data_IF_099327718506
#
_entry.id   IF_099327718506
#
_cell.length_a   1.000
_cell.length_b   1.000
_cell.length_c   1.000
_cell.angle_alpha   90.00
_cell.angle_beta   90.00
_cell.angle_gamma   90.00
#
_symmetry.space_group_name_H-M   'P 1'
#
loop_
_entity.id
_entity.type
_entity.pdbx_description
1 polymer ?
#
# COMPACT_ATOMS: atom_id res chain seq x y z
N UNK A 1 -18.47 -17.40 -6.39
CA UNK A 1 -17.67 -16.07 -6.88
C UNK A 1 -16.95 -15.73 -6.20
N UNK A 2 -16.06 -15.43 -6.55
CA UNK A 2 -14.83 -14.51 -5.94
C UNK A 2 -14.66 -13.48 -5.96
N UNK A 3 -14.49 -12.46 -4.93
CA UNK A 3 -14.71 -11.34 -4.08
C UNK A 3 -13.51 -10.75 -3.03
N UNK A 4 -13.46 -9.51 -2.98
CA UNK A 4 -12.27 -9.41 -2.37
C UNK A 4 -13.62 -8.16 -1.70
N UNK A 5 -13.76 -8.08 -0.14
CA UNK A 5 -14.45 -7.56 0.64
C UNK A 5 -13.54 -6.19 1.07
N UNK A 6 -13.78 -4.84 1.07
CA UNK A 6 -12.75 -4.20 1.34
C UNK A 6 -13.55 -2.98 2.67
N UNK A 7 -12.66 -3.44 4.05
CA UNK A 7 -13.10 -2.23 4.77
C UNK A 7 -12.00 -1.39 4.75
N UNK A 8 -12.61 0.14 4.64
CA UNK A 8 -12.11 1.55 4.76
C UNK A 8 -12.68 2.48 5.51
N UNK A 9 -11.89 3.13 5.98
CA UNK A 9 -11.70 3.98 6.65
C UNK A 9 -10.35 4.81 7.60
N UNK A 10 -10.73 6.03 8.53
CA UNK A 10 -9.76 6.95 9.05
C UNK A 10 -9.09 5.95 10.28
N UNK A 11 -7.95 6.20 10.80
CA UNK A 11 -7.12 5.13 12.03
C UNK A 11 -8.43 5.37 12.63
N UNK A 12 -8.24 4.20 13.65
CA UNK A 12 -9.08 4.05 15.03
C UNK A 12 -10.51 4.80 14.83
N UNK A 13 -10.66 3.89 13.65
CA UNK A 13 -12.24 3.47 14.10
C UNK A 13 -12.48 2.41 14.45
N UNK A 14 -11.60 1.77 14.60
CA UNK A 14 -12.27 0.03 14.62
C UNK A 14 -12.45 -0.75 13.89
N UNK A 15 -11.93 -0.55 12.52
CA UNK A 15 -11.69 -1.36 11.11
C UNK A 15 -10.86 -2.62 11.95
N UNK A 16 -10.03 -2.85 12.50
CA UNK A 16 -8.77 -3.96 12.79
C UNK A 16 -9.98 -5.49 13.34
N UNK A 17 -11.06 -4.80 14.61
CA UNK A 17 -11.36 -5.60 15.15
C UNK A 17 -12.84 -6.18 14.23
N UNK A 18 -13.31 -5.10 13.59
CA UNK A 18 -14.40 -5.44 12.17
C UNK A 18 -13.93 -6.34 11.13
N UNK A 19 -12.69 -5.99 10.70
CA UNK A 19 -12.27 -7.14 10.01
C UNK A 19 -11.32 -8.42 9.99
N UNK A 20 -11.53 -8.81 11.48
CA UNK A 20 -10.98 -9.91 11.96
C UNK A 20 -12.46 -10.86 12.16
N UNK A 21 -13.29 -9.64 12.74
CA UNK A 21 -14.92 -10.48 12.72
C UNK A 21 -15.51 -10.99 10.94
N UNK A 22 -15.45 -10.10 10.50
CA UNK A 22 -15.76 -10.48 8.38
C UNK A 22 -14.58 -11.83 8.27
N UNK A 23 -13.56 -11.67 8.81
CA UNK A 23 -12.51 -12.66 8.24
C UNK A 23 -13.11 -14.15 8.66
N UNK A 24 -13.17 -13.86 10.12
CA UNK A 24 -13.94 -14.97 10.72
C UNK A 24 -15.26 -15.66 10.28
N UNK A 25 -15.76 -14.81 9.75
CA UNK A 25 -17.36 -14.70 8.72
C UNK A 25 -17.08 -16.01 7.91
N UNK A 26 -15.82 -15.37 6.69
CA UNK A 26 -15.56 -15.86 5.82
C UNK A 26 -14.78 -16.76 5.40
N UNK A 27 -13.97 -16.98 6.62
CA UNK A 27 -13.19 -18.30 6.48
C UNK A 27 -11.84 -17.51 5.92
N UNK A 28 -11.71 -16.21 5.83
CA UNK A 28 -10.52 -15.81 5.25
C UNK A 28 -9.42 -15.25 6.19
N UNK A 29 -8.21 -15.04 5.42
CA UNK A 29 -7.03 -13.75 5.97
C UNK A 29 -7.12 -12.87 5.96
N UNK A 30 -6.64 -11.83 6.89
CA UNK A 30 -7.03 -10.50 5.99
C UNK A 30 -5.41 -10.09 5.48
N UNK A 31 -6.21 -8.83 4.53
CA UNK A 31 -5.02 -8.02 3.32
C UNK A 31 -5.64 -6.91 4.16
N UNK A 32 -3.91 -6.49 4.63
CA UNK A 32 -3.56 -4.91 5.08
C UNK A 32 -3.33 -4.23 3.85
N UNK A 33 -4.27 -2.91 3.63
CA UNK A 33 -4.04 -2.05 2.53
C UNK A 33 -3.31 -0.68 3.48
N UNK A 34 -2.47 -1.03 4.21
CA UNK A 34 -1.80 0.17 5.24
C UNK A 34 -0.70 0.63 4.89
N UNK A 35 -0.16 1.98 3.71
CA UNK A 35 1.38 2.21 3.57
C UNK A 35 2.32 2.44 4.68
N UNK A 36 1.97 1.85 6.11
CA UNK A 36 3.03 2.20 7.45
C UNK A 36 3.08 0.74 8.06
N UNK A 37 2.09 0.57 8.15
CA UNK A 37 1.94 -1.09 8.88
C UNK A 37 2.11 -2.24 8.28
N UNK A 38 2.74 -2.11 6.62
CA UNK A 38 3.93 -3.04 5.94
C UNK A 38 5.44 -3.26 6.39
N UNK A 39 5.76 -2.24 7.08
CA UNK A 39 6.94 -1.83 7.59
C UNK A 39 7.21 -2.17 9.26
N UNK A 40 8.45 -3.00 9.11
CA UNK A 40 8.87 -3.76 10.37
C UNK A 40 9.03 -2.38 11.36
N UNK A 41 9.68 -1.92 11.28
CA UNK A 41 10.15 -0.59 12.19
C UNK A 41 9.01 0.49 12.43
N UNK A 42 8.10 0.15 12.04
CA UNK A 42 7.17 1.26 12.00
C UNK A 42 5.95 0.76 12.82
N UNK A 43 6.36 0.54 13.68
CA UNK A 43 5.62 -0.20 15.12
C UNK A 43 4.45 0.95 15.71
N UNK A 44 5.22 1.77 16.24
CA UNK A 44 4.65 2.90 16.82
C UNK A 44 3.90 3.97 16.23
N UNK A 45 2.85 4.46 16.24
CA UNK A 45 1.90 5.40 15.99
C UNK A 45 1.38 5.12 14.41
N UNK A 46 1.16 3.19 14.17
CA UNK A 46 0.44 3.57 13.32
C UNK A 46 -0.44 2.49 12.94
N UNK A 47 -1.28 2.41 14.07
CA UNK A 47 -1.70 1.91 14.87
C UNK A 47 -1.76 0.42 14.02
N UNK A 48 -0.81 -0.51 14.26
CA UNK A 48 -0.54 -2.19 13.89
C UNK A 48 -1.32 -2.98 14.59
N UNK A 49 -2.29 -3.70 14.41
CA UNK A 49 -2.95 -4.87 15.06
C UNK A 49 -1.85 -5.32 16.29
N UNK A 50 -2.59 -5.95 17.37
CA UNK A 50 -1.86 -5.88 18.53
C UNK A 50 -1.88 -7.42 18.77
N UNK A 51 -0.22 -8.31 19.38
CA UNK A 51 -0.37 -9.63 18.70
C UNK A 51 -1.60 -10.34 19.67
N UNK A 52 -2.85 -10.04 19.93
CA UNK A 52 -3.77 -11.07 20.34
C UNK A 52 -4.48 -10.87 19.48
N UNK A 53 -4.48 -9.49 18.32
CA UNK A 53 -5.63 -9.93 17.08
C UNK A 53 -5.17 -10.37 16.09
N UNK A 54 -3.40 -10.68 16.08
CA UNK A 54 -2.83 -10.89 14.92
C UNK A 54 -2.81 -12.99 15.31
N UNK A 55 -2.83 -13.10 16.44
CA UNK A 55 -2.89 -14.61 16.80
C UNK A 55 -4.43 -15.04 16.58
N UNK A 56 -5.48 -13.93 16.33
CA UNK A 56 -7.25 -14.49 16.22
C UNK A 56 -7.29 -15.20 14.41
N UNK A 57 -6.69 -14.41 13.66
CA UNK A 57 -6.58 -14.52 12.07
C UNK A 57 -5.51 -13.85 11.83
N UNK A 58 -5.20 -14.65 10.33
CA UNK A 58 -3.73 -14.41 9.69
C UNK A 58 -3.86 -13.15 8.95
N UNK A 59 -2.73 -11.96 8.80
CA UNK A 59 -2.55 -11.28 8.75
C UNK A 59 -1.17 -11.08 7.29
N UNK A 60 -1.60 -10.28 6.26
CA UNK A 60 -0.51 -9.93 5.34
C UNK A 60 -0.46 -8.73 5.20
N UNK A 61 0.43 -8.37 4.63
CA UNK A 61 1.53 -7.00 4.46
C UNK A 61 1.71 -6.11 6.15
N UNK A 62 1.32 -7.25 6.97
CA UNK A 62 1.60 -6.12 8.55
C UNK A 62 3.17 -6.95 8.55
N UNK A 63 4.20 -5.96 9.04
CA UNK A 63 5.66 -5.99 9.17
C UNK A 63 6.05 -6.98 8.18
N UNK A 64 5.55 -6.71 6.53
CA UNK A 64 6.17 -7.89 5.77
C UNK A 64 7.40 -7.47 5.04
N UNK A 65 7.51 -6.08 5.36
CA UNK A 65 8.60 -5.01 4.46
C UNK A 65 9.92 -4.61 5.38
N UNK A 66 11.01 -3.88 5.06
CA UNK A 66 11.84 -3.10 6.01
C UNK A 66 11.81 -1.73 5.52
N UNK A 67 11.86 -0.67 6.13
CA UNK A 67 11.82 0.89 5.82
C UNK A 67 13.37 1.26 4.22
N UNK A 68 14.14 0.29 4.36
CA UNK A 68 15.37 0.28 3.31
C UNK A 68 14.89 0.13 2.19
N UNK A 69 13.62 -0.86 2.16
CA UNK A 69 13.30 -1.09 0.86
C UNK A 69 12.74 -0.01 0.20
N UNK A 70 12.95 0.03 -0.95
CA UNK A 70 11.87 1.51 -2.02
C UNK A 70 11.14 0.61 -1.76
N UNK A 71 9.46 0.80 -1.92
CA UNK A 71 8.17 -0.25 -1.85
C UNK A 71 7.10 1.27 -2.03
N UNK A 72 6.58 0.93 -3.04
CA UNK A 72 5.87 2.08 -3.51
C UNK A 72 4.15 1.30 -3.65
N UNK A 73 3.04 2.36 -3.84
CA UNK A 73 1.70 1.96 -4.43
C UNK A 73 1.39 1.27 -5.99
N UNK A 74 2.68 0.78 -6.65
CA UNK A 74 2.55 0.25 -7.88
C UNK A 74 3.48 -1.09 -7.59
N UNK A 75 4.58 -1.41 -6.93
CA UNK A 75 4.90 -2.76 -6.34
C UNK A 75 3.57 -3.19 -5.24
N UNK A 76 2.70 -2.61 -4.02
CA UNK A 76 1.99 -3.35 -3.39
C UNK A 76 0.96 -4.02 -4.16
N UNK A 77 0.22 -3.18 -5.28
CA UNK A 77 -0.64 -3.61 -6.18
C UNK A 77 -0.41 -4.94 -6.85
N UNK A 78 1.12 -5.02 -7.28
CA UNK A 78 1.47 -6.71 -8.07
C UNK A 78 1.79 -7.42 -7.23
N UNK A 79 2.04 -7.16 -5.80
CA UNK A 79 2.06 -8.73 -5.00
C UNK A 79 0.97 -8.88 -4.48
N UNK A 80 -0.08 -7.76 -3.57
CA UNK A 80 -1.30 -7.78 -3.54
C UNK A 80 -2.25 -8.21 -4.35
N UNK A 81 -2.13 -8.36 -5.92
CA UNK A 81 -3.09 -9.30 -7.00
C UNK A 81 -2.18 -10.34 -7.05
N UNK A 82 -0.99 -10.92 -7.04
CA UNK A 82 -0.64 -12.54 -6.67
C UNK A 82 -1.22 -12.76 -5.59
N UNK A 83 -1.14 -11.95 -4.47
CA UNK A 83 -1.71 -12.78 -3.33
C UNK A 83 -2.74 -12.85 -3.22
N UNK A 84 -3.85 -12.23 -3.83
CA UNK A 84 -5.57 -12.52 -4.16
C UNK A 84 -5.47 -13.93 -4.99
N UNK A 85 -4.89 -13.86 -6.36
CA UNK A 85 -5.06 -14.67 -6.81
C UNK A 85 -4.49 -15.86 -6.30
N UNK A 86 -3.40 -16.33 -5.46
CA UNK A 86 -3.18 -17.30 -4.91
C UNK A 86 -4.28 -17.60 -3.91
N UNK A 87 -4.72 -16.98 -2.71
CA UNK A 87 -5.71 -17.41 -2.09
C UNK A 87 -7.08 -17.25 -2.20
N UNK A 88 -7.30 -17.01 -3.65
CA UNK A 88 -8.39 -17.62 -4.11
C UNK A 88 -8.68 -19.11 -4.69
N UNK A 89 -7.13 -19.76 -4.72
CA UNK A 89 -6.86 -21.25 -4.88
C UNK A 89 -8.35 -22.05 -3.39
N UNK A 90 -8.36 -21.46 -2.18
CA UNK A 90 -8.61 -22.22 -1.20
C UNK A 90 -9.95 -20.98 -0.90
N UNK A 91 -10.33 -20.21 -1.43
CA UNK A 91 -11.53 -19.09 -0.38
C UNK A 91 -11.90 -18.18 -1.49
N UNK A 92 -13.34 -18.53 -1.19
CA UNK A 92 -14.19 -17.63 -2.45
C UNK A 92 -14.31 -16.10 -2.42
N UNK A 93 -14.32 -15.74 -0.55
CA UNK A 93 -14.21 -14.55 -0.07
C UNK A 93 -12.89 -14.08 0.77
N UNK A 94 -12.58 -13.19 -0.07
CA UNK A 94 -11.41 -12.46 1.06
C UNK A 94 -11.55 -11.02 1.75
N UNK A 95 -10.91 -10.86 2.56
CA UNK A 95 -11.51 -9.25 3.09
C UNK A 95 -9.89 -8.25 3.34
N UNK A 96 -9.96 -7.56 2.94
CA UNK A 96 -9.07 -6.22 2.93
C UNK A 96 -9.60 -5.25 3.79
N UNK A 97 -8.30 -4.87 4.23
CA UNK A 97 -8.34 -3.55 5.30
C UNK A 97 -7.37 -2.36 4.97
N UNK A 98 -7.68 -1.24 5.19
CA UNK A 98 -6.58 -0.06 5.63
C UNK A 98 -7.49 0.93 5.09
N UNK A 99 -5.93 1.70 5.58
CA UNK A 99 -6.45 3.71 5.25
C UNK A 99 -5.99 4.10 4.06
N UNK A 100 -5.32 3.67 3.40
CA UNK A 100 -4.28 4.11 2.40
C UNK A 100 -4.93 4.02 0.84
N UNK A 101 -5.63 4.87 0.72
CA UNK A 101 -6.09 5.45 -0.32
C UNK A 101 -5.46 5.25 -1.74
N UNK A 102 -4.68 5.28 -2.22
CA UNK A 102 -3.44 5.11 -3.03
C UNK A 102 -3.27 3.56 -3.11
N UNK A 103 -3.19 2.80 -2.34
CA UNK A 103 -3.06 1.35 -2.56
C UNK A 103 -3.94 0.89 -3.11
N UNK A 104 -5.58 1.22 -2.78
CA UNK A 104 -6.60 0.66 -2.83
C UNK A 104 -7.02 1.03 -3.94
N UNK A 105 -6.90 2.36 -4.49
CA UNK A 105 -6.93 2.19 -5.70
C UNK A 105 -6.05 1.72 -6.95
N UNK A 106 -4.80 1.64 -6.13
CA UNK A 106 -3.82 0.79 -7.34
C UNK A 106 -4.33 -0.73 -7.17
N UNK A 107 -4.80 -1.17 -6.44
CA UNK A 107 -5.29 -2.57 -6.45
C UNK A 107 -6.69 -2.54 -7.31
N UNK A 108 -7.33 -1.93 -6.88
CA UNK A 108 -8.63 -1.92 -7.26
C UNK A 108 -8.73 -1.49 -9.08
N UNK A 109 -8.48 -0.31 -9.32
CA UNK A 109 -8.03 0.32 -10.51
C UNK A 109 -6.79 -0.36 -11.46
N UNK A 110 -5.75 -0.69 -10.76
CA UNK A 110 -4.51 -0.22 -11.23
C UNK A 110 -3.96 0.85 -11.23
N UNK A 111 -2.61 1.24 -11.63
CA UNK A 111 -1.96 2.20 -11.77
C UNK A 111 -1.34 2.46 -13.48
N UNK A 112 -1.36 4.10 -13.58
CA UNK A 112 -1.32 4.32 -15.20
C UNK A 112 0.26 3.54 -15.09
N UNK A 113 0.69 3.22 -16.57
CA UNK A 113 2.08 2.47 -16.65
C UNK A 113 2.92 3.46 -16.77
N UNK A 114 3.44 4.03 -15.98
CA UNK A 114 4.60 5.10 -15.87
C UNK A 114 5.69 4.23 -16.93
N UNK A 115 7.00 4.80 -17.51
CA UNK A 115 8.26 4.38 -17.73
C UNK A 115 8.74 4.49 -16.32
N UNK A 116 9.65 3.11 -16.40
CA UNK A 116 10.52 2.63 -15.65
C UNK A 116 11.44 4.29 -15.34
N UNK A 117 11.84 4.57 -14.32
CA UNK A 117 12.23 5.73 -13.60
C UNK A 117 13.71 5.34 -13.33
N UNK A 118 14.60 5.86 -14.20
CA UNK A 118 15.67 5.10 -13.28
C UNK A 118 16.43 6.36 -11.93
N UNK A 119 16.69 5.33 -11.35
CA UNK A 119 17.15 5.81 -10.27
C UNK A 119 18.09 6.99 -10.13
N UNK A 120 19.39 6.85 -11.21
CA UNK A 120 20.39 7.78 -11.30
C UNK A 120 19.50 9.33 -11.68
N UNK A 121 18.59 9.38 -12.46
CA UNK A 121 17.75 10.87 -13.10
C UNK A 121 16.96 11.31 -11.59
N UNK A 122 16.68 10.36 -10.86
CA UNK A 122 15.81 11.27 -9.66
C UNK A 122 17.27 11.63 -8.46
N UNK A 123 18.30 11.24 -8.33
CA UNK A 123 19.54 11.43 -7.72
C UNK A 123 19.66 13.15 -8.20
N UNK A 124 20.25 13.12 -9.91
CA UNK A 124 20.65 13.81 -10.21
C UNK A 124 19.81 14.90 -9.82
N UNK A 125 18.50 14.77 -10.03
CA UNK A 125 17.19 16.13 -9.89
C UNK A 125 17.16 16.43 -8.45
N UNK A 126 17.44 15.63 -7.13
CA UNK A 126 17.92 15.42 -6.24
C UNK A 126 18.60 16.83 -5.93
N UNK A 127 19.83 16.65 -6.39
CA UNK A 127 21.03 17.31 -6.45
C UNK A 127 20.85 18.67 -7.07
N UNK A 128 20.33 18.75 -8.26
CA UNK A 128 20.18 20.12 -8.74
C UNK A 128 19.13 20.78 -7.93
N UNK A 129 17.97 20.17 -7.80
CA UNK A 129 17.11 20.65 -6.76
C UNK A 129 17.61 21.26 -5.27
N UNK A 130 18.89 20.86 -5.01
CA UNK A 130 19.86 21.24 -3.22
C UNK A 130 20.46 22.22 -4.04
N UNK A 131 21.20 22.06 -5.09
CA UNK A 131 21.99 23.41 -5.80
C UNK A 131 21.62 24.49 -6.87
N UNK A 132 20.12 23.93 -7.29
CA UNK A 132 19.65 25.43 -8.29
C UNK A 132 18.38 25.88 -7.62
N UNK A 133 17.90 25.36 -6.30
CA UNK A 133 16.86 25.56 -5.92
C UNK A 133 15.60 25.13 -6.70
N UNK A 134 14.02 25.47 -6.08
CA UNK A 134 12.77 24.57 -7.04
C UNK A 134 12.57 25.47 -8.37
N UNK A 135 12.69 26.59 -8.25
CA UNK A 135 12.28 27.69 -9.39
C UNK A 135 13.12 26.67 -10.64
N UNK A 136 14.36 26.38 -10.53
CA UNK A 136 15.17 25.74 -12.01
C UNK A 136 14.30 24.74 -12.40
N UNK A 137 13.81 23.67 -11.30
CA UNK A 137 13.24 22.73 -11.80
C UNK A 137 11.91 22.56 -12.53
N UNK A 138 10.93 23.89 -11.59
CA UNK A 138 9.68 24.57 -12.53
C UNK A 138 10.09 25.28 -13.54
N UNK A 139 10.56 26.47 -14.03
CA UNK A 139 11.16 26.37 -15.21
C UNK A 139 11.47 25.70 -16.30
N UNK A 140 12.21 24.72 -16.13
CA UNK A 140 12.25 23.32 -17.17
C UNK A 140 10.96 22.90 -17.24
N UNK A 141 10.41 21.95 -16.47
CA UNK A 141 9.17 21.46 -16.25
C UNK A 141 8.32 22.19 -17.50
N UNK A 142 7.94 23.47 -16.96
CA UNK A 142 6.81 24.54 -17.81
C UNK A 142 7.30 25.15 -18.75
N UNK A 143 8.36 24.24 -19.78
CA UNK A 143 9.01 24.16 -20.87
C UNK A 143 8.53 23.10 -21.37
N UNK A 144 8.91 21.54 -21.03
CA UNK A 144 8.43 20.24 -21.67
C UNK A 144 7.24 20.53 -21.55
N UNK A 145 6.19 20.90 -20.36
CA UNK A 145 5.10 20.47 -20.36
C UNK A 145 4.39 22.07 -19.83
N UNK A 146 3.62 22.48 -20.83
CA UNK A 146 3.11 24.13 -20.42
C UNK A 146 1.58 23.51 -19.46
N UNK A 147 1.22 22.64 -19.55
CA UNK A 147 0.18 22.40 -18.86
C UNK A 147 0.01 21.72 -17.19
N UNK A 148 1.23 21.77 -17.08
CA UNK A 148 1.92 21.38 -15.51
C UNK A 148 1.79 22.09 -14.62
#
# INVERSE_FOLDING_TARGET
>A
MRRVVILLGPTAVGKTDYSIELAHYFGSPVISCDSRQIFRQMSIGTAVPSPEQLSRVKHYFIHSHSVEQYYTAGKYEIEALALVEELFRSHETLVMTGGSGLYIDAFCKGLDAFPKVDQELRKSLTVRLAAEGLESLQMELKKLDSES
#
